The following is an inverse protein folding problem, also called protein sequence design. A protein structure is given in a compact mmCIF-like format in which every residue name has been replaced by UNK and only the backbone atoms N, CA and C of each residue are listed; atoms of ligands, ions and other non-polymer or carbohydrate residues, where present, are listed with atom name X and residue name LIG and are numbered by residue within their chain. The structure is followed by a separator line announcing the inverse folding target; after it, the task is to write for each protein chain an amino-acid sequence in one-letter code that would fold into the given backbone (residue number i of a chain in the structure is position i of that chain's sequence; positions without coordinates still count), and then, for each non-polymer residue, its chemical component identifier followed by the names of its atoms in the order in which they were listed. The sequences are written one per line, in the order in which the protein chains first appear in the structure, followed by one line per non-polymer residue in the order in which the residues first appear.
data_IF_832587248097
#
_entry.id   IF_832587248097
#
_cell.length_a   1.000
_cell.length_b   1.000
_cell.length_c   1.000
_cell.angle_alpha   90.00
_cell.angle_beta   90.00
_cell.angle_gamma   90.00
#
_symmetry.space_group_name_H-M   'P 1'
#
loop_
_entity.id
_entity.type
_entity.pdbx_description
1 polymer ?
#
# COMPACT_ATOMS: atom_id res chain seq x y z
N UNK A 1 -25.35 18.30 -12.13
CA UNK A 1 -24.13 19.21 -11.91
C UNK A 1 -22.69 18.31 -11.10
N UNK A 2 -21.98 17.22 -12.01
CA UNK A 2 -21.60 17.38 -10.86
C UNK A 2 -20.16 17.93 -10.48
N UNK A 3 -20.08 18.41 -9.28
CA UNK A 3 -19.27 19.64 -9.09
C UNK A 3 -18.00 18.88 -9.50
N UNK A 4 -17.06 19.63 -10.12
CA UNK A 4 -15.36 19.07 -9.93
C UNK A 4 -15.25 18.78 -8.74
N UNK A 5 -14.16 17.72 -8.30
CA UNK A 5 -13.30 17.87 -7.40
C UNK A 5 -11.98 19.17 -7.26
N UNK A 6 -12.10 19.17 -6.21
CA UNK A 6 -10.99 20.51 -5.85
C UNK A 6 -9.52 19.70 -5.92
N UNK A 7 -8.70 19.67 -6.67
CA UNK A 7 -7.18 19.52 -6.75
C UNK A 7 -6.43 20.13 -6.13
N UNK A 8 -6.03 20.36 -5.06
CA UNK A 8 -4.77 21.08 -4.20
C UNK A 8 -3.51 21.38 -4.74
N UNK A 9 -2.72 22.55 -5.00
CA UNK A 9 -1.81 22.86 -5.84
C UNK A 9 -0.73 22.44 -4.89
N UNK A 10 0.68 22.41 -5.22
CA UNK A 10 1.33 22.04 -4.73
C UNK A 10 2.03 22.64 -3.79
N UNK A 11 2.73 22.09 -2.40
CA UNK A 11 2.36 23.45 -1.30
C UNK A 11 1.63 24.00 -0.03
N UNK A 12 0.49 23.65 -1.33
CA UNK A 12 -0.58 24.66 -0.50
C UNK A 12 -2.17 23.68 -0.46
N UNK A 13 -3.08 23.71 0.57
CA UNK A 13 -4.28 22.53 0.25
C UNK A 13 -5.23 23.31 1.31
N UNK A 14 -6.69 23.87 0.22
CA UNK A 14 -7.78 24.38 0.91
C UNK A 14 -7.83 23.62 2.09
N UNK A 15 -8.43 24.51 3.04
CA UNK A 15 -9.22 23.99 3.82
C UNK A 15 -10.81 24.72 4.16
N UNK A 16 -11.39 23.94 4.19
CA UNK A 16 -13.40 24.76 4.28
C UNK A 16 -13.99 24.14 5.41
N UNK A 17 -14.65 24.63 6.07
CA UNK A 17 -15.58 24.35 6.80
C UNK A 17 -16.71 23.03 6.18
N UNK A 18 -16.58 22.12 7.41
CA UNK A 18 -17.30 20.76 6.81
C UNK A 18 -18.67 21.10 6.51
N UNK A 19 -19.39 21.99 7.23
CA UNK A 19 -20.84 22.32 6.96
C UNK A 19 -21.31 22.86 5.36
N UNK A 20 -20.20 23.51 4.88
CA UNK A 20 -20.21 23.99 3.51
C UNK A 20 -19.94 22.84 2.27
N UNK A 21 -19.85 21.92 2.99
CA UNK A 21 -19.68 20.54 1.93
C UNK A 21 -20.53 19.22 2.55
N UNK A 22 -21.91 19.88 3.16
CA UNK A 22 -22.79 18.65 3.07
C UNK A 22 -22.12 17.95 4.63
N UNK A 23 -21.44 18.35 5.51
CA UNK A 23 -20.93 17.61 6.42
C UNK A 23 -21.49 18.04 8.15
N UNK A 24 -22.08 17.31 8.73
CA UNK A 24 -22.66 17.85 10.61
C UNK A 24 -21.15 17.80 11.07
N UNK A 25 -20.61 19.21 11.38
CA UNK A 25 -19.51 19.32 12.03
C UNK A 25 -19.39 19.22 13.29
N UNK A 26 -20.84 18.61 14.21
CA UNK A 26 -20.20 18.42 15.55
C UNK A 26 -20.16 16.76 15.50
N UNK A 27 -20.63 15.89 14.72
CA UNK A 27 -20.28 15.09 14.16
C UNK A 27 -18.72 14.49 13.89
N UNK A 28 -18.72 14.86 12.94
CA UNK A 28 -17.19 15.51 12.36
C UNK A 28 -15.92 15.62 13.84
N UNK A 29 -16.07 16.56 14.77
CA UNK A 29 -15.23 16.78 15.93
C UNK A 29 -15.09 15.66 16.85
N UNK A 30 -16.56 15.07 16.92
CA UNK A 30 -16.46 13.79 17.61
C UNK A 30 -15.70 12.30 16.94
N UNK A 31 -15.64 12.76 15.85
CA UNK A 31 -14.96 11.34 14.87
C UNK A 31 -13.55 11.70 15.30
N UNK A 32 -13.20 12.96 15.09
CA UNK A 32 -11.74 13.36 15.30
C UNK A 32 -11.12 13.37 16.64
N UNK A 33 -11.98 13.84 17.70
CA UNK A 33 -12.02 13.39 19.13
C UNK A 33 -11.27 11.76 19.49
N UNK A 34 -12.41 11.08 18.72
CA UNK A 34 -12.18 9.54 19.26
C UNK A 34 -10.73 9.04 18.26
N UNK A 35 -10.64 9.42 17.07
CA UNK A 35 -9.37 9.57 16.20
C UNK A 35 -8.23 9.54 17.28
N UNK A 36 -8.46 10.65 17.82
CA UNK A 36 -7.17 11.20 18.85
C UNK A 36 -6.57 9.91 20.23
N UNK A 37 -8.30 9.90 20.72
CA UNK A 37 -7.99 8.73 21.77
C UNK A 37 -7.54 7.53 21.28
N UNK A 38 -7.70 6.56 19.93
CA UNK A 38 -7.09 5.68 19.55
C UNK A 38 -5.66 5.63 19.17
N UNK A 39 -5.24 6.33 19.47
CA UNK A 39 -3.64 6.13 19.86
C UNK A 39 -3.04 4.17 19.86
N UNK A 40 -2.31 3.98 18.98
CA UNK A 40 -1.76 2.38 19.12
C UNK A 40 -1.10 2.38 19.62
N UNK A 41 -0.92 1.35 20.56
CA UNK A 41 -0.02 1.09 22.05
C UNK A 41 1.16 0.07 21.58
N UNK A 42 2.14 0.56 20.26
CA UNK A 42 2.57 0.09 20.25
C UNK A 42 4.21 1.55 20.70
N UNK A 43 5.40 0.66 20.56
CA UNK A 43 6.25 1.50 21.05
C UNK A 43 6.42 2.78 19.99
N UNK A 44 7.25 3.93 20.35
CA UNK A 44 7.21 5.15 19.94
C UNK A 44 8.94 4.53 18.88
N UNK A 45 9.33 3.62 19.53
CA UNK A 45 11.32 3.53 18.88
C UNK A 45 10.48 2.01 18.14
N UNK A 46 10.29 1.90 17.03
CA UNK A 46 9.66 1.08 16.35
C UNK A 46 10.64 -0.22 15.65
N UNK A 47 11.52 -0.14 16.40
CA UNK A 47 13.23 -1.13 16.82
C UNK A 47 12.44 -2.03 17.31
N UNK A 48 11.73 -1.73 18.61
CA UNK A 48 11.62 -2.40 19.81
C UNK A 48 10.29 -3.08 19.70
N UNK A 49 9.61 -2.85 18.92
CA UNK A 49 8.33 -3.40 18.61
C UNK A 49 8.77 -4.86 18.04
N UNK A 50 7.81 -6.15 19.02
CA UNK A 50 8.04 -7.50 18.69
C UNK A 50 7.54 -7.76 18.04
N UNK A 51 7.11 -7.83 16.73
CA UNK A 51 6.51 -8.70 15.88
C UNK A 51 6.66 -9.94 15.99
N UNK A 52 7.04 -10.61 17.05
CA UNK A 52 6.61 -12.29 17.77
C UNK A 52 5.87 -13.01 17.02
N UNK A 53 6.36 -12.93 15.52
CA UNK A 53 5.68 -13.88 15.06
C UNK A 53 6.74 -15.33 14.24
N UNK A 54 7.80 -14.18 13.80
CA UNK A 54 8.89 -14.89 12.73
C UNK A 54 9.88 -15.36 13.80
N UNK A 55 10.32 -16.43 13.40
CA UNK A 55 11.14 -17.62 14.20
C UNK A 55 12.34 -16.68 14.29
N UNK A 56 13.45 -16.77 15.07
CA UNK A 56 14.42 -15.99 15.83
C UNK A 56 15.02 -15.36 14.89
N UNK A 57 15.46 -17.00 13.52
CA UNK A 57 16.27 -16.35 12.49
C UNK A 57 15.61 -15.65 11.17
N UNK A 58 14.62 -15.25 11.29
CA UNK A 58 14.22 -14.40 10.40
C UNK A 58 13.19 -12.75 10.75
N UNK A 59 13.79 -12.90 12.13
CA UNK A 59 12.73 -11.62 13.09
C UNK A 59 13.77 -10.45 12.94
N UNK A 60 14.62 -10.41 12.26
CA UNK A 60 15.52 -9.26 12.10
C UNK A 60 15.07 -8.44 11.31
N UNK A 61 14.97 -7.21 11.79
CA UNK A 61 14.90 -6.14 11.23
C UNK A 61 15.83 -5.47 10.24
N UNK A 62 15.70 -4.97 8.98
CA UNK A 62 16.88 -4.95 8.34
C UNK A 62 16.59 -3.97 7.50
N UNK A 63 15.69 -3.16 7.04
CA UNK A 63 15.16 -2.19 6.73
C UNK A 63 15.41 -0.94 7.68
N UNK A 64 15.40 0.68 7.21
CA UNK A 64 15.45 1.78 7.96
C UNK A 64 14.12 1.32 8.91
N UNK A 65 14.42 1.85 10.08
CA UNK A 65 13.01 2.25 11.10
C UNK A 65 13.10 3.58 11.86
N UNK A 66 12.71 4.68 12.02
CA UNK A 66 12.95 5.41 12.84
C UNK A 66 11.91 5.39 13.86
N UNK A 67 12.23 6.55 15.09
CA UNK A 67 10.72 6.87 16.10
C UNK A 67 9.51 7.36 15.52
N UNK A 68 8.24 6.14 15.56
CA UNK A 68 6.97 7.16 14.96
C UNK A 68 6.61 8.19 15.58
N UNK A 69 5.52 8.85 15.29
CA UNK A 69 4.75 9.86 15.19
C UNK A 69 3.37 9.41 16.62
N UNK A 70 3.17 10.08 16.79
CA UNK A 70 1.82 9.92 17.41
C UNK A 70 0.77 9.98 16.59
N UNK A 71 -0.79 9.92 16.88
CA UNK A 71 -2.21 9.75 16.26
C UNK A 71 -1.82 10.61 15.43
N UNK A 72 -2.27 10.81 14.28
CA UNK A 72 -2.39 11.47 12.79
C UNK A 72 -3.16 11.38 11.78
N UNK A 73 -4.03 12.67 11.21
CA UNK A 73 -4.83 12.22 10.05
C UNK A 73 -5.78 13.53 9.51
N UNK A 74 -5.82 12.84 8.72
CA UNK A 74 -6.93 14.05 8.23
C UNK A 74 -8.20 13.48 6.88
N UNK A 75 -9.16 14.25 6.62
CA UNK A 75 -10.60 14.34 6.35
C UNK A 75 -10.48 14.92 5.21
N UNK A 76 -10.72 14.34 3.95
CA UNK A 76 -10.85 15.06 2.71
C UNK A 76 -12.14 14.91 2.06
N UNK A 77 -12.82 16.55 1.64
CA UNK A 77 -14.74 15.94 1.63
C UNK A 77 -13.87 17.24 -0.02
N UNK A 78 -14.82 16.73 -0.82
CA UNK A 78 -14.80 16.84 -2.20
C UNK A 78 -13.24 17.90 -2.62
N UNK A 79 -12.62 16.85 -2.59
CA UNK A 79 -10.67 17.33 -2.66
C UNK A 79 -10.29 18.52 -1.54
N UNK A 80 -10.98 19.48 -0.82
CA UNK A 80 -11.06 19.97 0.19
C UNK A 80 -10.25 19.25 1.46
N UNK A 81 -9.88 19.86 2.48
CA UNK A 81 -9.28 19.99 3.62
C UNK A 81 -10.78 20.11 4.57
N UNK A 82 -11.23 18.96 5.45
CA UNK A 82 -12.29 19.58 6.39
C UNK A 82 -11.71 19.56 8.12
N UNK A 83 -11.35 18.30 7.77
CA UNK A 83 -10.37 18.19 9.42
C UNK A 83 -8.96 17.81 9.32
N UNK A 84 -8.36 18.18 10.12
CA UNK A 84 -7.06 16.97 10.51
C UNK A 84 -6.93 17.22 12.11
N UNK A 85 -6.02 15.99 12.37
CA UNK A 85 -5.09 16.15 14.05
C UNK A 85 -4.46 15.39 13.94
N UNK A 86 -3.56 15.79 14.88
CA UNK A 86 -1.97 15.40 15.13
C UNK A 86 -0.43 16.01 14.29
N UNK A 87 0.69 15.46 14.09
CA UNK A 87 1.27 16.46 13.16
C UNK A 87 0.86 15.43 11.47
N UNK A 88 0.68 16.24 10.95
CA UNK A 88 0.35 15.71 9.50
C UNK A 88 1.08 15.87 8.72
N UNK A 89 2.30 16.83 9.02
CA UNK A 89 3.45 16.70 8.09
C UNK A 89 4.54 16.04 8.39
N UNK A 90 4.39 15.32 9.49
CA UNK A 90 5.79 14.53 10.05
C UNK A 90 5.70 13.28 9.01
N UNK A 91 6.67 12.90 8.12
CA UNK A 91 7.12 11.58 7.48
C UNK A 91 7.11 10.45 8.35
N UNK A 92 6.80 9.53 8.16
CA UNK A 92 6.31 8.58 8.84
C UNK A 92 5.95 7.17 8.16
N UNK A 93 6.45 5.81 8.41
CA UNK A 93 6.53 4.53 8.12
C UNK A 93 5.19 3.76 7.92
N UNK A 94 4.52 3.94 6.32
CA UNK A 94 3.11 3.53 6.47
C UNK A 94 3.15 1.85 6.21
N UNK A 95 3.80 1.11 6.33
CA UNK A 95 3.62 -0.14 6.34
C UNK A 95 3.60 -0.66 4.95
N UNK A 96 2.29 -1.41 5.44
CA UNK A 96 1.86 -2.24 3.65
C UNK A 96 0.90 -1.50 3.01
N UNK A 97 0.59 -0.24 3.46
CA UNK A 97 -0.01 0.88 2.06
C UNK A 97 0.99 1.44 1.16
N UNK A 98 2.18 1.35 1.67
CA UNK A 98 3.54 0.90 0.20
C UNK A 98 2.92 0.01 -1.03
N UNK A 99 2.00 -1.07 -0.55
CA UNK A 99 1.89 -2.08 -1.73
C UNK A 99 0.88 -1.27 -2.66
N UNK A 100 -0.01 -0.13 -2.30
CA UNK A 100 -1.31 0.23 -2.94
C UNK A 100 -0.43 0.88 -4.39
N UNK A 101 0.91 1.71 -3.35
CA UNK A 101 2.13 2.47 -4.38
C UNK A 101 2.58 1.50 -5.30
N UNK A 102 3.05 0.76 -5.00
CA UNK A 102 3.28 -0.59 -5.63
C UNK A 102 2.77 -0.62 -6.85
N UNK A 103 1.20 -1.43 -6.55
CA UNK A 103 0.15 -1.42 -7.53
C UNK A 103 -0.12 -0.66 -8.55
N UNK A 104 -0.05 0.75 -7.82
CA UNK A 104 -0.12 2.15 -8.79
C UNK A 104 0.97 1.71 -10.13
N UNK A 105 2.25 1.54 -9.45
CA UNK A 105 3.30 1.55 -10.46
C UNK A 105 3.35 0.50 -11.50
N UNK A 106 2.74 -0.72 -11.30
CA UNK A 106 2.84 -1.55 -12.14
C UNK A 106 1.26 -1.28 -13.04
N UNK A 107 0.01 -0.44 -12.61
CA UNK A 107 -0.89 0.37 -13.59
C UNK A 107 0.03 1.35 -14.37
N UNK A 108 0.92 2.09 -13.94
CA UNK A 108 1.51 2.98 -14.87
C UNK A 108 2.86 2.07 -15.68
N UNK A 109 3.33 0.87 -15.69
CA UNK A 109 3.58 -0.02 -16.43
C UNK A 109 2.85 0.01 -17.32
N UNK A 110 1.89 -0.94 -17.12
CA UNK A 110 0.64 -1.69 -17.75
C UNK A 110 0.04 -0.22 -18.77
N UNK A 111 -0.20 0.91 -18.98
CA UNK A 111 -0.64 2.07 -19.35
C UNK A 111 0.42 2.54 -19.93
N UNK A 112 1.84 2.50 -19.80
CA UNK A 112 2.94 2.54 -20.76
C UNK A 112 2.90 1.41 -21.86
N UNK A 113 2.33 0.36 -22.10
CA UNK A 113 2.84 -0.71 -22.52
C UNK A 113 3.93 -1.64 -22.12
N UNK A 114 4.53 -1.29 -21.30
CA UNK A 114 6.01 -2.08 -20.32
C UNK A 114 5.47 -3.38 -19.78
N UNK A 115 4.38 -4.07 -19.45
CA UNK A 115 3.34 -4.74 -19.41
C UNK A 115 2.53 -4.69 -20.19
N UNK A 116 2.28 -5.93 -21.21
CA UNK A 116 1.14 -5.99 -22.29
C UNK A 116 -0.04 -6.76 -21.80
N UNK A 117 0.07 -7.74 -20.72
CA UNK A 117 -1.53 -8.51 -20.28
C UNK A 117 -0.75 -8.33 -18.66
N UNK A 118 -1.84 -8.56 -18.31
CA UNK A 118 -1.51 -8.80 -16.44
C UNK A 118 -1.60 -10.39 -16.25
N UNK A 119 -2.11 -10.87 -17.67
CA UNK A 119 -2.39 -12.50 -17.32
C UNK A 119 -0.58 -13.37 -18.14
N UNK A 120 0.20 -12.29 -18.35
CA UNK A 120 1.75 -13.07 -19.11
C UNK A 120 2.08 -13.39 -18.05
N UNK A 121 3.13 -14.33 -18.02
CA UNK A 121 3.71 -14.87 -16.87
C UNK A 121 5.27 -13.75 -16.98
N UNK A 122 5.16 -13.31 -15.76
CA UNK A 122 5.87 -12.35 -15.02
C UNK A 122 7.97 -13.20 -15.39
N UNK A 123 7.90 -14.48 -16.15
CA UNK A 123 9.25 -14.88 -16.18
C UNK A 123 9.24 -14.68 -17.48
N UNK A 124 8.41 -14.41 -18.46
CA UNK A 124 8.59 -13.54 -19.53
C UNK A 124 9.41 -12.45 -19.76
N UNK A 125 9.45 -11.14 -18.46
CA UNK A 125 9.86 -9.91 -18.39
C UNK A 125 11.12 -10.28 -17.95
N UNK A 126 11.99 -11.41 -17.45
CA UNK A 126 13.21 -11.61 -16.89
C UNK A 126 13.97 -12.69 -17.57
N UNK A 127 13.22 -13.28 -18.44
CA UNK A 127 13.99 -14.40 -19.53
C UNK A 127 15.31 -13.38 -20.09
N UNK A 128 16.53 -13.99 -19.86
CA UNK A 128 17.80 -13.31 -20.37
C UNK A 128 18.65 -12.72 -19.59
N UNK A 129 17.90 -11.89 -18.24
CA UNK A 129 18.24 -10.69 -17.35
C UNK A 129 19.23 -11.73 -16.47
N UNK A 130 20.46 -10.68 -16.16
CA UNK A 130 21.28 -11.46 -14.99
C UNK A 130 20.77 -10.41 -13.79
N UNK A 131 19.95 -11.40 -13.18
CA UNK A 131 19.57 -10.53 -11.50
C UNK A 131 20.24 -10.80 -10.16
N UNK A 132 21.03 -10.58 -9.77
CA UNK A 132 22.14 -10.72 -8.77
C UNK A 132 22.07 -9.73 -7.23
N UNK A 133 22.29 -10.49 -6.22
CA UNK A 133 22.67 -9.85 -5.07
C UNK A 133 24.32 -8.82 -5.42
N UNK A 134 23.81 -7.72 -5.31
CA UNK A 134 25.09 -6.69 -5.23
C UNK A 134 26.12 -7.24 -4.89
N UNK A 135 26.18 -7.19 -3.66
CA UNK A 135 27.31 -7.53 -2.49
C UNK A 135 27.91 -8.77 -2.49
N UNK A 136 27.29 -9.89 -2.60
CA UNK A 136 27.64 -11.57 -2.87
C UNK A 136 27.51 -11.92 -4.57
N UNK A 137 27.10 -11.46 -5.25
CA UNK A 137 26.71 -11.62 -6.84
C UNK A 137 26.24 -12.97 -6.85
N UNK A 138 25.46 -13.27 -5.81
CA UNK A 138 24.57 -14.32 -5.98
C UNK A 138 23.21 -13.99 -6.42
N UNK A 139 22.69 -14.89 -7.61
CA UNK A 139 21.70 -15.26 -8.20
C UNK A 139 20.50 -14.92 -7.43
N UNK A 140 19.18 -13.95 -7.81
CA UNK A 140 17.84 -13.95 -7.09
C UNK A 140 17.36 -14.99 -7.54
N UNK A 141 16.59 -15.46 -6.43
CA UNK A 141 15.23 -16.52 -7.20
C UNK A 141 14.32 -15.43 -7.94
N UNK A 142 14.52 -16.28 -9.09
CA UNK A 142 13.47 -15.61 -10.06
C UNK A 142 12.48 -16.58 -10.31
N UNK A 143 12.11 -16.15 -11.67
CA UNK A 143 10.35 -17.02 -11.65
C UNK A 143 11.06 -18.22 -13.19
N UNK A 144 11.85 -18.86 -13.01
CA UNK A 144 12.16 -19.66 -14.37
C UNK A 144 12.39 -21.31 -13.36
N UNK A 145 11.85 -21.36 -12.16
CA UNK A 145 11.70 -22.76 -11.78
C UNK A 145 9.91 -23.35 -12.01
N UNK A 146 10.48 -24.70 -12.02
CA UNK A 146 8.24 -25.37 -12.45
C UNK A 146 7.61 -24.79 -11.68
N UNK A 147 7.91 -24.32 -10.39
CA UNK A 147 6.75 -23.66 -9.35
C UNK A 147 6.36 -22.40 -9.85
N UNK A 148 7.25 -21.34 -10.27
CA UNK A 148 7.04 -19.98 -10.40
C UNK A 148 6.86 -19.71 -11.65
N UNK A 149 7.72 -20.47 -12.80
CA UNK A 149 7.42 -20.10 -14.13
C UNK A 149 6.14 -19.94 -15.40
N UNK A 150 4.89 -19.84 -14.59
CA UNK A 150 3.52 -19.66 -14.36
C UNK A 150 2.70 -18.39 -14.04
N UNK A 151 3.62 -18.25 -12.98
CA UNK A 151 2.84 -16.91 -11.94
C UNK A 151 3.04 -15.69 -13.28
N UNK A 152 1.86 -15.46 -13.04
CA UNK A 152 1.55 -13.67 -13.52
C UNK A 152 1.08 -12.39 -12.71
N UNK A 153 1.49 -11.60 -13.78
CA UNK A 153 1.12 -10.43 -12.89
C UNK A 153 -0.06 -9.98 -11.70
N UNK A 154 -1.25 -10.56 -12.41
CA UNK A 154 -2.54 -10.85 -11.91
C UNK A 154 -2.08 -11.94 -10.40
N UNK A 155 -1.67 -12.71 -10.85
CA UNK A 155 -0.85 -13.58 -9.23
C UNK A 155 -0.46 -12.94 -8.51
N UNK A 156 0.54 -11.93 -8.78
CA UNK A 156 1.09 -11.32 -7.60
C UNK A 156 0.60 -10.04 -7.02
N UNK A 157 -0.05 -9.36 -7.98
CA UNK A 157 -0.92 -8.11 -7.18
C UNK A 157 -2.20 -8.47 -6.56
N UNK A 158 -2.67 -9.71 -6.74
CA UNK A 158 -3.72 -10.22 -6.15
C UNK A 158 -3.26 -11.56 -4.51
N UNK A 159 -1.81 -11.59 -4.32
CA UNK A 159 -1.43 -11.95 -3.52
C UNK A 159 -1.89 -13.88 -3.44
N UNK A 160 -2.03 -14.05 -4.57
CA UNK A 160 -2.31 -15.81 -5.26
C UNK A 160 -0.97 -16.32 -5.82
N UNK A 161 0.14 -15.74 -5.67
CA UNK A 161 1.36 -16.13 -6.50
C UNK A 161 1.89 -17.49 -6.22
N UNK A 162 1.70 -17.97 -4.91
CA UNK A 162 2.42 -18.95 -4.70
C UNK A 162 4.16 -19.25 -4.53
N UNK A 163 4.44 -18.08 -4.85
CA UNK A 163 6.31 -18.02 -5.55
C UNK A 163 7.20 -18.64 -4.15
N UNK A 164 8.18 -19.64 -5.05
CA UNK A 164 8.89 -19.81 -4.11
C UNK A 164 10.34 -19.15 -3.90
N UNK A 165 11.04 -19.20 -3.15
CA UNK A 165 12.10 -18.49 -2.91
C UNK A 165 12.47 -17.87 -1.50
N UNK A 166 14.09 -16.99 -1.85
CA UNK A 166 14.46 -16.78 -0.47
C UNK A 166 14.57 -15.23 -1.57
N UNK A 167 14.46 -14.15 -0.37
CA UNK A 167 14.37 -13.17 -1.40
C UNK A 167 15.11 -11.89 0.43
N UNK A 168 16.32 -11.38 0.66
CA UNK A 168 16.66 -9.81 1.37
C UNK A 168 16.93 -10.89 2.59
N UNK A 169 17.58 -12.37 2.12
CA UNK A 169 17.52 -13.06 3.26
C UNK A 169 16.43 -13.52 3.89
N UNK A 170 14.93 -13.52 3.46
CA UNK A 170 13.42 -13.90 4.17
C UNK A 170 12.94 -14.91 2.90
N UNK A 171 12.64 -16.14 3.07
CA UNK A 171 12.03 -17.42 2.79
C UNK A 171 10.51 -17.01 2.31
N UNK A 172 9.66 -17.50 1.80
CA UNK A 172 8.39 -16.78 1.23
C UNK A 172 8.00 -17.51 2.42
N UNK A 173 8.19 -18.85 3.02
CA UNK A 173 7.17 -19.54 3.79
C UNK A 173 7.13 -18.88 5.19
N UNK A 174 8.15 -17.95 5.17
CA UNK A 174 8.35 -17.08 6.69
C UNK A 174 6.60 -15.91 6.80
N UNK A 175 5.94 -16.40 5.74
CA UNK A 175 4.73 -15.37 5.94
C UNK A 175 3.53 -16.34 5.68
N UNK A 176 3.50 -17.52 5.67
CA UNK A 176 2.79 -18.79 5.79
C UNK A 176 1.58 -19.21 6.58
N UNK A 177 0.26 -18.26 6.59
CA UNK A 177 -0.44 -18.55 7.31
C UNK A 177 -0.64 -17.15 8.82
N UNK A 178 0.07 -16.38 8.09
CA UNK A 178 0.28 -14.73 8.57
C UNK A 178 -1.00 -14.99 9.24
N UNK A 179 -1.80 -14.59 10.55
CA UNK A 179 -2.47 -13.73 11.06
C UNK A 179 -2.14 -12.31 10.46
N UNK A 180 -3.10 -11.43 9.84
CA UNK A 180 -4.20 -10.40 9.59
C UNK A 180 -4.47 -9.45 10.38
N UNK A 181 -5.33 -9.80 12.29
CA UNK A 181 -5.80 -9.89 12.57
C UNK A 181 -4.79 -8.11 13.32
N UNK A 182 -5.31 -7.30 14.00
CA UNK A 182 -4.68 -6.62 14.94
C UNK A 182 -4.52 -6.60 15.99
N UNK A 183 -4.98 -8.32 16.42
CA UNK A 183 -4.79 -8.49 17.91
C UNK A 183 -3.50 -9.56 17.66
N UNK A 184 -3.11 -9.90 16.59
CA UNK A 184 -1.42 -11.01 16.60
C UNK A 184 -2.07 -12.37 17.49
N UNK A 185 -2.87 -12.79 17.43
CA UNK A 185 -3.54 -14.13 18.30
C UNK A 185 -3.23 -15.21 17.54
N UNK A 186 -2.95 -15.49 16.08
CA UNK A 186 -3.08 -16.58 15.47
C UNK A 186 -1.64 -17.81 15.53
N UNK A 187 -0.93 -17.46 16.43
CA UNK A 187 0.43 -17.84 16.21
C UNK A 187 0.23 -19.75 15.94
N UNK A 188 -0.85 -20.47 16.19
CA UNK A 188 -0.60 -21.45 16.65
C UNK A 188 -0.70 -22.12 14.78
N UNK A 189 -1.41 -21.67 13.83
CA UNK A 189 -1.08 -21.97 12.46
C UNK A 189 -0.20 -21.22 11.54
N UNK A 190 0.53 -20.12 12.09
CA UNK A 190 1.67 -19.31 11.66
C UNK A 190 2.83 -20.61 12.11
N UNK A 191 3.31 -20.36 10.03
CA UNK A 191 4.65 -21.28 10.06
C UNK A 191 4.44 -22.94 10.07
N UNK A 192 2.87 -23.32 10.20
CA UNK A 192 2.58 -24.75 9.89
C UNK A 192 2.92 -24.98 8.50
N UNK A 193 3.56 -26.32 8.36
CA UNK A 193 4.07 -26.21 7.05
C UNK A 193 2.81 -26.71 6.20
N UNK A 194 2.70 -26.46 4.99
CA UNK A 194 1.66 -26.91 4.24
C UNK A 194 2.48 -27.18 2.74
N UNK A 195 1.39 -28.00 1.94
CA UNK A 195 2.31 -28.39 0.54
C UNK A 195 1.95 -26.86 0.19
N UNK A 196 2.78 -26.69 -1.17
CA UNK A 196 2.64 -25.43 -1.69
C UNK A 196 2.10 -25.34 -2.81
N UNK A 197 1.16 -24.61 -2.94
CA UNK A 197 -0.44 -24.81 -3.78
C UNK A 197 0.13 -24.05 -5.33
N UNK A 198 -0.15 -24.31 -6.45
CA UNK A 198 0.17 -23.93 -7.69
C UNK A 198 -0.56 -22.37 -7.56
N UNK A 199 0.24 -21.75 -8.54
CA UNK A 199 -0.05 -20.32 -8.33
C UNK A 199 -1.40 -20.03 -9.32
N UNK A 200 -2.50 -19.28 -8.34
CA UNK A 200 -3.66 -18.66 -9.00
C UNK A 200 -4.51 -19.68 -8.34
N UNK A 201 -4.41 -20.41 -6.99
CA UNK A 201 -5.07 -21.54 -6.76
C UNK A 201 -5.29 -20.97 -5.13
N UNK A 202 -4.06 -20.30 -4.44
CA UNK A 202 -3.94 -19.99 -2.94
C UNK A 202 -4.12 -18.36 -2.66
N UNK A 203 -5.09 -17.68 -2.01
CA UNK A 203 -4.53 -16.55 -1.79
C UNK A 203 -3.99 -16.53 0.36
N UNK A 204 -2.57 -15.76 -0.19
CA UNK A 204 -1.71 -15.59 1.02
C UNK A 204 -0.95 -14.37 0.93
N UNK A 205 -1.62 -13.24 2.15
CA UNK A 205 -0.92 -12.10 2.42
C UNK A 205 0.27 -12.48 2.74
N UNK A 206 1.40 -12.11 1.89
CA UNK A 206 2.82 -12.33 1.54
C UNK A 206 3.57 -11.13 1.44
N UNK A 207 4.57 -10.67 2.49
CA UNK A 207 5.40 -9.28 2.05
C UNK A 207 6.59 -10.01 1.62
N UNK A 208 7.09 -11.13 1.44
CA UNK A 208 8.34 -11.06 0.39
C UNK A 208 8.02 -11.37 -0.89
N UNK A 209 6.91 -12.08 -1.34
CA UNK A 209 6.05 -12.60 -2.39
C UNK A 209 5.96 -10.46 -2.93
N UNK A 210 5.46 -9.88 -1.84
CA UNK A 210 5.24 -8.72 -2.77
C UNK A 210 6.76 -7.80 -2.73
N UNK A 211 7.62 -8.09 -2.28
CA UNK A 211 9.06 -7.83 -2.36
C UNK A 211 9.44 -8.07 -4.03
N UNK A 212 9.69 -9.73 -4.37
CA UNK A 212 9.50 -10.00 -4.92
C UNK A 212 8.83 -9.28 -6.64
N UNK A 213 7.47 -8.63 -6.02
CA UNK A 213 6.99 -8.14 -7.24
C UNK A 213 7.34 -6.61 -7.28
N UNK A 214 8.26 -5.97 -6.70
CA UNK A 214 9.35 -4.59 -6.83
C UNK A 214 10.40 -5.03 -7.37
N UNK A 215 10.87 -5.96 -7.09
CA UNK A 215 12.24 -6.39 -8.29
C UNK A 215 11.68 -6.94 -9.17
N UNK A 216 11.10 -7.57 -9.56
CA UNK A 216 10.00 -7.50 -11.13
C UNK A 216 9.87 -6.36 -12.22
N UNK A 217 8.80 -5.70 -11.01
CA UNK A 217 8.87 -4.22 -11.68
C UNK A 217 9.84 -3.30 -11.65
N UNK A 218 10.86 -3.18 -10.67
CA UNK A 218 12.25 -2.47 -11.22
C UNK A 218 12.88 -3.31 -12.28
N UNK A 219 12.96 -4.60 -13.30
CA UNK A 219 13.48 -5.44 -13.96
C UNK A 219 12.80 -4.90 -15.00
N UNK A 220 11.15 -4.59 -15.27
CA UNK A 220 10.70 -4.07 -16.07
C UNK A 220 10.94 -2.52 -16.64
N UNK A 221 10.95 -1.57 -15.64
CA UNK A 221 10.76 -0.37 -15.42
C UNK A 221 12.45 0.26 -16.07
N UNK A 222 13.56 -0.90 -15.75
CA UNK A 222 14.77 -0.38 -15.78
C UNK A 222 15.52 0.62 -15.23
N UNK A 223 14.87 1.12 -14.04
CA UNK A 223 14.66 2.28 -13.38
C UNK A 223 14.63 2.29 -11.91
N UNK A 224 15.19 2.87 -11.07
CA UNK A 224 14.43 2.95 -9.71
C UNK A 224 13.73 3.28 -9.45
N UNK A 225 12.51 2.05 -8.53
CA UNK A 225 11.33 2.59 -8.72
C UNK A 225 10.72 3.98 -7.79
N UNK A 226 11.44 4.53 -6.63
CA UNK A 226 11.36 5.87 -6.45
C UNK A 226 11.63 6.70 -7.39
N UNK A 227 12.17 6.96 -8.21
CA UNK A 227 12.28 7.85 -9.45
C UNK A 227 11.24 7.79 -10.20
N UNK A 228 10.82 6.56 -10.61
CA UNK A 228 9.54 6.59 -11.08
C UNK A 228 8.14 7.15 -10.80
N UNK A 229 8.00 6.45 -9.71
CA UNK A 229 6.75 7.34 -8.43
C UNK A 229 7.32 8.85 -8.62
N UNK A 230 8.01 9.01 -8.11
CA UNK A 230 8.38 10.83 -8.48
C UNK A 230 8.01 11.03 -9.63
N UNK A 231 8.23 10.84 -10.82
CA UNK A 231 7.96 11.05 -12.36
C UNK A 231 6.72 11.00 -12.39
N UNK A 232 6.25 10.25 -12.67
CA UNK A 232 5.15 9.37 -13.16
C UNK A 232 3.56 9.69 -12.07
N UNK A 233 3.56 10.09 -10.98
CA UNK A 233 2.44 9.76 -9.44
C UNK A 233 3.15 11.19 -8.63
N UNK A 234 3.94 11.30 -7.98
CA UNK A 234 4.12 12.26 -6.99
C UNK A 234 4.48 14.34 -7.19
N UNK A 235 4.82 14.12 -8.22
CA UNK A 235 5.16 15.56 -8.98
C UNK A 235 4.27 15.93 -9.57
N UNK A 236 3.45 15.20 -10.27
CA UNK A 236 2.12 15.82 -10.91
C UNK A 236 1.13 15.97 -9.81
N UNK A 237 1.08 14.96 -8.75
CA UNK A 237 -0.80 15.73 -8.15
C UNK A 237 0.27 16.66 -6.71
N UNK A 238 1.04 16.80 -7.22
CA UNK A 238 2.07 18.45 -6.39
C UNK A 238 2.38 17.78 -4.76
N UNK A 239 2.71 16.54 -4.73
CA UNK A 239 3.52 15.79 -3.23
C UNK A 239 4.39 17.09 -2.93
N UNK A 240 5.01 16.84 -1.98
CA UNK A 240 6.60 17.81 -1.37
C UNK A 240 7.73 16.43 -1.97
N UNK A 241 8.79 16.57 -1.21
CA UNK A 241 9.83 16.12 -1.61
C UNK A 241 10.28 15.51 -0.46
N UNK A 242 9.71 15.61 0.55
CA UNK A 242 10.01 14.80 2.00
C UNK A 242 9.87 13.45 1.90
N UNK A 243 9.05 12.93 1.21
CA UNK A 243 8.64 11.50 1.45
C UNK A 243 9.93 10.21 0.60
N UNK A 244 10.19 9.17 1.41
CA UNK A 244 11.32 8.39 0.88
C UNK A 244 10.93 6.93 0.66
N UNK A 245 10.84 6.16 -0.16
CA UNK A 245 11.13 4.47 -0.10
C UNK A 245 12.27 3.61 -0.27
N UNK A 246 12.45 3.27 0.74
CA UNK A 246 13.22 2.15 0.90
C UNK A 246 13.17 0.78 0.98
N UNK A 247 14.27 0.11 0.42
CA UNK A 247 14.21 -0.92 0.65
C UNK A 247 15.01 -1.58 2.05
N UNK A 248 15.91 -2.56 2.01
CA UNK A 248 16.42 -3.04 3.68
C UNK A 248 18.56 -2.70 3.49
N UNK A 249 18.56 -1.63 2.77
CA UNK A 249 19.49 -0.89 2.12
C UNK A 249 20.71 -2.00 1.89
N UNK A 250 21.84 -2.64 2.33
CA UNK A 250 23.03 -3.50 1.84
C UNK A 250 22.13 -4.83 1.23
N UNK A 251 20.84 -5.24 1.94
CA UNK A 251 20.49 -6.59 1.84
C UNK A 251 19.93 -6.89 0.44
N UNK A 252 19.47 -5.17 0.41
CA UNK A 252 18.52 -5.06 -1.13
C UNK A 252 18.97 -4.26 -1.95
N UNK A 253 20.63 -4.21 -2.33
CA UNK A 253 21.07 -4.20 -3.23
C UNK A 253 21.37 -4.66 -4.15
N UNK A 254 21.06 -4.42 -5.70
CA UNK A 254 20.34 -5.74 -6.78
C UNK A 254 21.52 -5.27 -7.79
N UNK A 255 21.99 -5.97 -8.54
CA UNK A 255 22.45 -5.69 -9.94
C UNK A 255 21.49 -6.46 -11.20
N UNK A 256 20.89 -5.86 -11.81
CA UNK A 256 19.92 -5.86 -12.83
C UNK A 256 20.79 -5.54 -13.79
N UNK A 257 21.09 -6.66 -15.09
CA UNK A 257 21.90 -6.09 -15.99
C UNK A 257 22.55 -5.11 -16.25
N UNK A 258 23.52 -4.75 -15.17
CA UNK A 258 24.71 -3.56 -15.02
C UNK A 258 23.97 -2.72 -14.10
N UNK A 259 22.33 -2.54 -13.75
CA UNK A 259 21.72 -1.60 -13.13
C UNK A 259 22.16 -1.80 -11.36
N UNK A 260 22.96 -1.12 -10.79
CA UNK A 260 23.43 -1.38 -9.61
C UNK A 260 22.08 -0.25 -8.27
N UNK A 261 21.08 -1.02 -7.83
CA UNK A 261 20.28 0.16 -7.19
C UNK A 261 19.34 -0.59 -6.26
N UNK A 262 19.21 -0.25 -5.01
CA UNK A 262 18.20 -0.60 -3.84
C UNK A 262 16.77 -0.97 -4.80
N UNK A 263 16.69 -2.49 -4.32
CA UNK A 263 15.19 -2.96 -4.74
C UNK A 263 14.39 -2.24 -3.53
N UNK A 264 12.70 -1.77 -3.33
CA UNK A 264 12.49 -0.97 -2.58
C UNK A 264 11.64 -2.62 -1.85
N UNK A 265 11.16 -2.04 -0.92
CA UNK A 265 10.20 -2.99 -0.07
C UNK A 265 8.81 -2.53 0.19
N UNK A 266 7.91 -3.40 -0.08
CA UNK A 266 6.72 -3.14 -0.19
C UNK A 266 5.91 -2.97 1.02
N UNK A 267 6.62 -2.65 2.11
CA UNK A 267 6.22 -2.16 3.47
C UNK A 267 5.99 -2.91 4.65
N UNK A 268 7.05 -4.09 4.25
CA UNK A 268 6.76 -5.11 5.01
C UNK A 268 7.56 -5.16 6.65
N UNK A 269 7.36 -5.92 7.93
CA UNK A 269 7.26 -5.74 9.09
C UNK A 269 9.07 -5.54 9.45
N UNK A 270 10.05 -5.80 8.47
CA UNK A 270 11.41 -6.27 8.41
C UNK A 270 12.04 -4.67 8.75
N UNK A 271 10.87 -3.39 8.43
CA UNK A 271 11.52 -2.37 8.24
C UNK A 271 11.37 -2.01 6.85
N UNK A 272 12.01 -0.84 6.10
CA UNK A 272 12.13 0.07 4.71
C UNK A 272 10.95 0.36 4.28
N UNK A 273 10.47 0.27 3.11
CA UNK A 273 8.75 0.80 2.74
C UNK A 273 8.58 2.52 2.41
N UNK A 274 7.56 2.98 2.32
CA UNK A 274 7.40 4.17 2.09
C UNK A 274 6.91 4.81 3.13
N UNK A 275 7.79 6.18 3.31
CA UNK A 275 7.75 7.25 4.40
C UNK A 275 7.17 8.27 4.23
N UNK A 276 6.14 8.91 4.58
CA UNK A 276 5.82 9.69 3.73
C UNK A 276 4.72 10.72 4.51
N UNK A 277 4.20 11.98 4.77
CA UNK A 277 3.26 12.64 5.24
C UNK A 277 1.94 12.71 5.10
N UNK A 278 1.38 13.02 6.22
CA UNK A 278 -0.33 12.61 6.04
C UNK A 278 -0.78 13.54 4.78
N UNK A 279 -0.47 14.88 4.48
CA UNK A 279 -1.11 15.46 3.41
C UNK A 279 -0.50 14.51 2.08
N UNK A 280 0.48 14.08 1.84
CA UNK A 280 0.95 13.98 0.44
C UNK A 280 0.31 12.35 0.59
N UNK A 281 0.42 11.69 1.48
CA UNK A 281 -1.14 10.33 1.42
C UNK A 281 -2.42 10.98 1.17
N UNK A 282 -2.65 11.66 1.71
CA UNK A 282 -3.80 12.15 0.93
C UNK A 282 -4.44 12.66 -0.40
N UNK A 283 -2.94 13.40 -1.01
CA UNK A 283 -2.84 13.30 -2.74
C UNK A 283 -3.63 12.33 -3.18
N UNK A 284 -2.30 11.37 -2.86
CA UNK A 284 -2.80 9.92 -3.46
C UNK A 284 -4.09 9.23 -3.24
N UNK A 285 -4.44 9.61 -2.23
CA UNK A 285 -6.03 9.28 -1.99
C UNK A 285 -6.87 9.95 -2.62
N UNK A 286 -6.63 11.27 -2.76
CA UNK A 286 -7.38 11.90 -4.26
C UNK A 286 -7.26 11.76 -5.56
N UNK A 287 -5.92 11.39 -5.83
CA UNK A 287 -5.79 10.91 -7.37
C UNK A 287 -6.78 9.10 -7.64
N UNK A 288 -6.61 9.00 -6.73
CA UNK A 288 -7.86 7.58 -7.02
C UNK A 288 -9.11 7.66 -6.68
N UNK A 289 -9.78 8.85 -5.50
CA UNK A 289 -11.13 8.69 -5.20
C UNK A 289 -11.27 9.58 -7.38
N UNK A 290 -10.71 10.29 -7.63
CA UNK A 290 -10.46 10.92 -9.17
C UNK A 290 -10.46 9.72 -10.32
N UNK A 291 -10.42 8.34 -9.91
CA UNK A 291 -9.95 7.44 -10.92
C UNK A 291 -9.27 7.72 -11.65
N UNK A 292 -7.92 7.42 -11.14
CA UNK A 292 -6.59 8.40 -11.79
C UNK A 292 -6.62 9.67 -12.28
N UNK A 293 -7.13 10.50 -12.04
CA UNK A 293 -7.30 12.29 -13.10
C UNK A 293 -6.95 12.74 -12.37
N UNK A 294 -5.83 13.75 -12.33
CA UNK A 294 -5.56 14.99 -11.40
C UNK A 294 -5.21 16.04 -12.29
N UNK A 295 -6.34 17.12 -11.90
CA UNK A 295 -7.07 18.09 -13.25
C UNK A 295 -7.54 17.34 -14.22
N UNK A 296 -6.63 18.31 -15.75
CA UNK A 296 -6.74 17.57 -16.95
C UNK A 296 -6.44 16.42 -16.93
N UNK A 297 -5.23 15.66 -16.24
CA UNK A 297 -4.13 14.71 -16.68
C UNK A 297 -4.75 13.33 -16.37
N UNK A 298 -4.70 12.34 -17.04
CA UNK A 298 -4.48 10.92 -16.52
C UNK A 298 -3.64 10.91 -16.19
N UNK A 299 -3.34 10.33 -14.78
CA UNK A 299 -1.83 9.62 -14.58
C UNK A 299 -2.17 8.27 -14.43
N UNK A 300 -3.22 7.84 -14.27
CA UNK A 300 -3.23 6.22 -14.40
C UNK A 300 -4.37 5.55 -15.00
N UNK A 301 -4.87 4.78 -15.88
CA UNK A 301 -5.95 4.96 -16.70
C UNK A 301 -7.35 4.73 -15.64
N UNK A 302 -8.35 4.84 -15.99
CA UNK A 302 -9.51 4.36 -15.30
C UNK A 302 -9.90 2.66 -15.57
N UNK A 303 -9.01 1.81 -16.50
CA UNK A 303 -9.42 0.50 -16.80
C UNK A 303 -8.29 0.32 -15.64
N UNK A 304 -7.25 0.48 -15.55
CA UNK A 304 -5.99 -0.05 -14.19
C UNK A 304 -6.91 -0.01 -13.12
N UNK A 305 -7.90 1.82 -12.74
CA UNK A 305 -8.37 1.70 -11.47
C UNK A 305 -9.76 0.65 -11.45
N UNK A 306 -10.56 0.19 -12.31
CA UNK A 306 -11.27 -0.90 -12.49
C UNK A 306 -10.95 -2.27 -12.15
N UNK A 307 -9.69 -2.65 -12.83
CA UNK A 307 -9.10 -3.69 -12.72
C UNK A 307 -8.59 -4.17 -11.09
N UNK A 308 -7.66 -2.68 -10.64
CA UNK A 308 -7.42 -3.21 -9.35
C UNK A 308 -8.46 -3.12 -8.31
N UNK A 309 -9.66 -2.17 -8.38
CA UNK A 309 -10.88 -2.42 -7.91
C UNK A 309 -11.73 -3.51 -8.08
N UNK A 310 -11.33 -4.85 -8.60
CA UNK A 310 -12.32 -5.71 -8.68
C UNK A 310 -11.88 -7.02 -7.90
N UNK A 311 -12.56 -7.84 -7.09
CA UNK A 311 -12.41 -8.02 -5.93
C UNK A 311 -11.80 -9.29 -6.91
N UNK A 312 -10.92 -10.17 -6.04
CA UNK A 312 -10.22 -11.43 -6.29
C UNK A 312 -10.82 -12.58 -6.23
N UNK A 313 -11.03 -13.81 -7.15
CA UNK A 313 -11.47 -14.75 -6.69
C UNK A 313 -11.82 -15.60 -5.31
N UNK A 314 -10.48 -15.93 -4.80
CA UNK A 314 -10.26 -16.40 -3.65
C UNK A 314 -10.57 -15.39 -2.16
N UNK A 315 -10.35 -13.89 -2.97
CA UNK A 315 -10.42 -13.18 -1.69
C UNK A 315 -11.36 -11.82 -2.11
N UNK A 316 -12.74 -11.94 -1.91
CA UNK A 316 -13.35 -10.98 -2.23
C UNK A 316 -13.28 -9.11 -1.86
N UNK A 317 -12.77 -9.43 -0.33
CA UNK A 317 -12.08 -7.90 0.13
C UNK A 317 -10.82 -7.66 -0.57
N UNK A 318 -10.29 -7.88 -1.42
CA UNK A 318 -8.61 -7.64 -1.90
C UNK A 318 -8.48 -7.78 -3.25
N UNK A 319 -7.97 -6.54 -4.03
CA UNK A 319 -7.65 -6.13 -5.21
C UNK A 319 -6.95 -6.59 -5.86
N UNK A 320 -6.03 -5.82 -6.52
CA UNK A 320 -4.52 -5.63 -6.78
C UNK A 320 -3.77 -4.76 -5.91
N UNK A 321 -3.67 -5.60 -4.39
CA UNK A 321 -2.71 -5.13 -3.94
C UNK A 321 -3.51 -3.51 -2.69
N UNK A 322 -4.81 -3.82 -2.94
CA UNK A 322 -5.71 -2.66 -1.97
C UNK A 322 -6.66 -3.48 -1.75
N UNK A 323 -7.26 -3.21 -0.56
CA UNK A 323 -8.29 -3.50 -0.06
C UNK A 323 -9.85 -2.90 -0.07
N UNK A 324 -10.41 -3.87 -0.33
CA UNK A 324 -11.92 -3.53 -0.36
C UNK A 324 -12.97 -3.64 0.90
N UNK A 325 -14.09 -2.96 0.65
CA UNK A 325 -15.46 -3.16 1.12
C UNK A 325 -16.67 -3.51 0.46
N UNK A 326 -16.13 -5.03 -0.15
CA UNK A 326 -17.28 -5.56 -0.78
C UNK A 326 -17.84 -6.11 0.27
N UNK A 327 -19.20 -6.52 0.08
CA UNK A 327 -20.61 -6.58 0.93
C UNK A 327 -20.03 -5.87 2.40
N UNK A 328 -19.62 -4.64 2.55
CA UNK A 328 -19.78 -3.92 3.97
C UNK A 328 -18.99 -4.66 4.69
N UNK A 329 -18.07 -6.12 4.51
CA UNK A 329 -17.64 -6.53 5.25
C UNK A 329 -16.05 -5.74 6.00
N UNK A 330 -15.20 -5.14 5.23
CA UNK A 330 -14.46 -4.17 6.16
C UNK A 330 -14.54 -3.10 6.71
N UNK A 331 -15.60 -2.16 6.32
CA UNK A 331 -15.83 -0.54 7.42
C UNK A 331 -17.32 -1.09 7.46
N UNK A 332 -17.66 -1.98 7.27
CA UNK A 332 -18.88 -1.43 7.62
C UNK A 332 -20.23 -1.02 6.43
N UNK A 333 -21.63 -1.01 7.11
CA UNK A 333 -22.50 -0.29 6.03
C UNK A 333 -22.30 1.32 5.99
N UNK A 334 -21.45 1.97 7.67
CA UNK A 334 -21.56 3.23 7.46
C UNK A 334 -20.06 4.00 6.33
N UNK A 335 -19.75 2.88 5.30
CA UNK A 335 -18.93 3.06 4.28
C UNK A 335 -19.78 2.56 3.26
N UNK A 336 -19.85 3.29 1.87
CA UNK A 336 -19.84 2.72 0.93
C UNK A 336 -19.75 1.46 0.33
N UNK A 337 -20.07 0.70 -0.75
CA UNK A 337 -19.43 -0.74 -0.66
C UNK A 337 -18.35 -0.87 -1.37
N UNK A 338 -18.37 0.53 -2.30
CA UNK A 338 -17.46 0.53 -3.43
C UNK A 338 -16.10 1.30 -2.19
N UNK A 339 -15.97 1.61 -1.57
CA UNK A 339 -14.76 1.76 -0.49
C UNK A 339 -13.42 0.79 -0.91
N UNK A 340 -12.70 1.67 -1.29
CA UNK A 340 -10.97 1.16 -0.99
C UNK A 340 -10.26 1.24 -0.57
N UNK A 341 -9.19 0.87 0.24
CA UNK A 341 -8.20 1.13 0.57
C UNK A 341 -6.96 0.92 0.71
N UNK A 342 -5.72 1.64 0.69
CA UNK A 342 -4.15 1.43 1.07
C UNK A 342 -4.25 1.57 2.64
N UNK A 343 -4.05 -0.28 3.21
CA UNK A 343 -3.84 -0.17 4.37
C UNK A 343 -2.52 -0.66 5.31
N UNK A 344 -1.92 -0.23 5.97
CA UNK A 344 -0.62 -0.86 6.64
C UNK A 344 -0.99 -0.66 8.13
N UNK A 345 0.08 -1.80 8.54
CA UNK A 345 0.11 -1.85 10.16
C UNK A 345 0.64 -0.89 10.71
N UNK A 346 -0.21 -0.62 12.41
CA UNK A 346 0.03 0.39 13.20
C UNK A 346 -1.55 1.88 12.33
N UNK A 347 -2.57 1.40 11.69
CA UNK A 347 -3.61 1.49 11.13
C UNK A 347 -3.05 2.83 10.54
N UNK A 348 -2.38 2.67 10.06
CA UNK A 348 -1.16 3.97 8.77
C UNK A 348 -2.60 3.32 7.43
N UNK A 349 -3.77 4.05 7.25
CA UNK A 349 -4.31 3.66 5.85
C UNK A 349 -4.88 5.01 5.10
N UNK A 350 -5.09 5.05 4.09
CA UNK A 350 -5.87 5.85 3.45
C UNK A 350 -7.13 5.37 2.49
N UNK A 351 -8.11 5.63 3.42
CA UNK A 351 -9.46 5.17 2.50
C UNK A 351 -10.29 5.85 1.76
N UNK A 352 -10.61 5.23 0.77
CA UNK A 352 -11.67 6.14 -0.33
C UNK A 352 -12.86 5.58 -0.84
N UNK A 353 -13.48 6.58 -0.24
CA UNK A 353 -15.29 6.26 -0.62
C UNK A 353 -15.52 7.06 -2.13
N UNK A 354 -15.64 6.87 -3.20
CA UNK A 354 -16.16 7.30 -4.39
C UNK A 354 -17.54 7.86 -4.17
N UNK A 355 -18.12 7.32 -3.57
CA UNK A 355 -19.74 7.63 -3.64
C UNK A 355 -19.97 8.88 -2.73
N UNK A 356 -19.05 8.66 -1.50
CA UNK A 356 -19.21 10.07 -0.62
C UNK A 356 -18.40 11.13 -1.01
N UNK A 357 -17.32 11.16 -2.08
CA UNK A 357 -16.06 11.77 -2.33
C UNK A 357 -15.61 12.14 -1.05
N UNK A 358 -15.09 10.96 -0.22
CA UNK A 358 -13.91 10.69 0.97
C UNK A 358 -12.63 10.80 0.65
N UNK A 359 -11.90 11.33 1.39
CA UNK A 359 -10.29 10.43 1.60
C UNK A 359 -10.09 10.55 2.97
N UNK A 360 -10.34 9.29 3.47
CA UNK A 360 -9.86 9.25 5.23
C UNK A 360 -8.02 8.92 5.25
N UNK A 361 -7.70 9.65 5.92
CA UNK A 361 -6.11 9.08 6.28
C UNK A 361 -6.03 8.99 7.42
N UNK A 362 -5.76 8.06 8.59
CA UNK A 362 -5.14 7.72 9.47
C UNK A 362 -3.78 7.05 10.05
N UNK A 363 -2.67 8.01 10.67
CA UNK A 363 -1.69 7.32 11.39
C UNK A 363 -1.57 6.93 12.71
N UNK A 364 -1.02 5.54 12.54
CA UNK A 364 -0.64 5.02 14.19
C UNK A 364 -2.45 5.31 14.98
N UNK A 365 -3.37 4.48 14.31
CA UNK A 365 -4.41 4.43 14.56
C UNK A 365 -5.05 2.91 15.35
N UNK A 366 -5.27 2.83 16.01
CA UNK A 366 -5.89 1.50 16.64
C UNK A 366 -7.06 0.93 16.11
N UNK A 367 -7.90 1.54 16.17
CA UNK A 367 -9.61 1.80 15.41
C UNK A 367 -9.46 2.33 13.99
N UNK A 368 -9.30 1.73 12.57
CA UNK A 368 -9.42 2.79 11.79
C UNK A 368 -10.76 2.72 11.24
N UNK A 369 -11.88 1.40 11.42
CA UNK A 369 -12.88 1.28 11.25
C UNK A 369 -13.81 2.38 12.15
N UNK A 370 -13.57 2.08 13.37
CA UNK A 370 -14.23 2.98 14.02
C UNK A 370 -14.33 4.94 13.14
N UNK A 371 -12.83 5.14 13.00
CA UNK A 371 -12.87 6.46 12.93
C UNK A 371 -13.41 6.84 11.56
N UNK A 372 -13.62 5.84 10.31
CA UNK A 372 -13.85 6.19 9.36
C UNK A 372 -15.41 5.77 9.06
N UNK A 373 -16.04 4.95 9.78
CA UNK A 373 -17.36 5.05 10.00
C UNK A 373 -18.30 6.20 10.67
N UNK A 374 -17.56 6.80 11.94
CA UNK A 374 -17.78 8.19 12.51
C UNK A 374 -17.88 9.32 10.98
N UNK A 375 -16.63 9.35 10.66
CA UNK A 375 -16.59 10.27 9.70
C UNK A 375 -17.53 10.19 8.44
N UNK A 376 -18.28 9.13 8.42
CA UNK A 376 -18.89 8.25 7.21
C UNK A 376 -20.88 8.90 7.88
N UNK A 377 -20.67 8.88 8.75
CA UNK A 377 -21.69 8.96 9.45
C UNK A 377 -22.12 10.91 9.47
N UNK A 378 -21.02 11.44 9.43
CA UNK A 378 -20.95 13.26 9.51
C UNK A 378 -21.16 13.75 7.81
N UNK A 379 -21.38 12.74 6.96
CA UNK A 379 -22.06 13.14 5.74
C UNK A 379 -23.41 13.07 6.24
N UNK A 380 -23.97 14.32 5.59
CA UNK A 380 -25.45 14.58 5.38
C UNK A 380 -25.58 13.73 4.36
N UNK A 381 -26.73 12.86 4.25
CA UNK A 381 -27.30 11.91 3.28
C UNK A 381 -28.43 13.40 2.52
N UNK A 382 -27.64 12.89 1.07
CA UNK A 382 -28.74 14.39 0.16
C UNK A 382 -30.06 13.99 -0.22
#
# INVERSE_FOLDING_TARGET
MTSDLYFPPSGNWERREASSLGMNELALERAVQFAKEKEITWPIDLRKRNVGQDPPEWSAKIGLMKPRGGPAGVVIKDGFVVAEWGDVERVDLTYSATKSYLSALVGVAFDRGLIKDMLTPVFEYEDGKSIKMHKTSLAVDGFASRQNKSITWEHLLQQTSEWEGTLYTKPDVVDWNRDLSSVGMGRENYLKRRDRMSPGSHWEYNDVRVNRTALALLCVCGEPLPGVLKREIMDPIGASDKWEWHGYGDHSMVDVDGLVTESVSGGAHWGGGLWIDTLDHARFGVLFLNRGRWGDRQLISQRWIDMMTTPCGLNDQYGYMWWLNTGFARYGKEMSESTFAASGAGGNSVVIDPQKKLVIVTRWCEDVEGVVGLVSQAVNER
#
